data_IF_112499333872
#
_entry.id   IF_112499333872
#
_cell.length_a   1.000
_cell.length_b   1.000
_cell.length_c   1.000
_cell.angle_alpha   90.00
_cell.angle_beta   90.00
_cell.angle_gamma   90.00
#
_symmetry.space_group_name_H-M   'P 1'
#
loop_
_entity.id
_entity.type
_entity.pdbx_description
1 polymer ?
#
# COMPACT_ATOMS: atom_id res chain seq x y z
N UNK A 1 14.54 -3.32 -17.05
CA UNK A 1 13.43 -2.67 -16.11
C UNK A 1 12.97 -3.86 -15.38
N UNK A 2 13.50 -3.18 -14.23
CA UNK A 2 13.28 -4.69 -13.17
C UNK A 2 11.46 -5.25 -12.93
N UNK A 3 11.15 -6.50 -13.16
CA UNK A 3 9.72 -6.53 -13.15
C UNK A 3 8.86 -6.46 -12.03
N UNK A 4 7.73 -5.97 -12.02
CA UNK A 4 6.80 -5.52 -10.84
C UNK A 4 6.96 -6.74 -9.62
N UNK A 5 7.03 -8.45 -10.31
CA UNK A 5 7.46 -8.98 -9.47
C UNK A 5 8.72 -8.99 -8.65
N UNK A 6 10.07 -8.26 -8.93
CA UNK A 6 11.16 -8.30 -8.49
C UNK A 6 11.14 -7.30 -7.11
N UNK A 7 9.82 -6.00 -7.27
CA UNK A 7 9.97 -4.76 -6.72
C UNK A 7 8.85 -5.21 -5.70
N UNK A 8 8.17 -6.35 -5.80
CA UNK A 8 7.10 -7.04 -4.46
C UNK A 8 7.72 -7.95 -3.61
N UNK A 9 9.06 -8.12 -4.43
CA UNK A 9 9.61 -9.23 -3.06
C UNK A 9 10.34 -8.51 -2.11
N UNK A 10 11.17 -7.60 -2.55
CA UNK A 10 11.78 -6.10 -2.21
C UNK A 10 11.40 -5.97 -0.81
N UNK A 11 9.93 -5.39 -1.13
CA UNK A 11 9.20 -4.59 -0.39
C UNK A 11 7.97 -5.04 0.21
N UNK A 12 8.12 -6.21 0.84
CA UNK A 12 7.08 -7.04 1.69
C UNK A 12 7.01 -6.57 3.05
N UNK A 13 5.49 -6.47 3.87
CA UNK A 13 5.30 -5.96 5.00
C UNK A 13 4.72 -4.67 5.01
N UNK A 14 4.73 -4.08 6.26
CA UNK A 14 4.07 -2.95 5.99
C UNK A 14 5.03 -1.53 5.59
N UNK A 15 3.68 -0.96 4.76
CA UNK A 15 4.70 0.34 4.11
C UNK A 15 3.76 1.28 4.02
N UNK A 16 4.33 2.79 3.80
CA UNK A 16 4.00 3.80 3.60
C UNK A 16 3.46 4.60 1.99
N UNK A 17 3.28 5.40 1.65
CA UNK A 17 3.37 5.90 0.26
C UNK A 17 3.93 7.57 0.74
N UNK A 18 4.75 7.68 0.58
CA UNK A 18 5.70 8.90 0.69
C UNK A 18 5.82 9.26 2.36
N UNK A 19 5.71 8.60 2.74
CA UNK A 19 5.60 8.73 4.67
C UNK A 19 4.37 8.86 5.06
N UNK A 20 3.17 8.76 4.35
CA UNK A 20 1.58 8.62 4.50
C UNK A 20 1.29 7.59 4.18
N UNK A 21 0.13 7.52 5.17
CA UNK A 21 -0.82 6.20 5.41
C UNK A 21 -0.48 5.12 5.78
N UNK A 22 -0.93 3.80 5.35
CA UNK A 22 -0.68 2.79 5.54
C UNK A 22 -0.81 1.40 4.17
N UNK A 23 -0.44 0.53 4.32
CA UNK A 23 -0.66 -0.34 3.37
C UNK A 23 0.30 -1.74 3.87
N UNK A 24 -0.21 -2.65 3.95
CA UNK A 24 0.38 -3.87 3.84
C UNK A 24 0.72 -4.73 2.38
N UNK A 25 1.84 -4.87 1.86
CA UNK A 25 2.52 -5.69 0.40
C UNK A 25 2.52 -7.09 0.93
N UNK A 26 1.95 -7.77 0.37
CA UNK A 26 2.24 -9.34 0.38
C UNK A 26 2.68 -10.10 -1.42
N UNK A 27 3.88 -10.47 -1.46
CA UNK A 27 4.12 -10.50 -3.38
C UNK A 27 3.78 -9.30 -3.86
N UNK A 28 2.86 -9.78 -4.91
CA UNK A 28 2.37 -8.63 -5.66
C UNK A 28 1.02 -7.59 -5.58
N UNK A 29 0.98 -8.08 -4.35
CA UNK A 29 -0.82 -7.60 -3.69
C UNK A 29 -0.43 -6.61 -2.62
N UNK A 30 -0.92 -5.33 -3.14
CA UNK A 30 -1.42 -4.08 -1.95
C UNK A 30 -2.25 -3.93 -1.35
N UNK A 31 -2.42 -3.90 0.27
CA UNK A 31 -3.60 -4.03 1.11
C UNK A 31 -3.69 -3.03 1.90
N UNK A 32 -4.26 -1.44 1.05
CA UNK A 32 -4.30 -0.59 1.56
C UNK A 32 -5.36 -0.04 2.91
N UNK A 33 -4.81 -0.23 4.23
CA UNK A 33 -5.15 0.14 5.10
C UNK A 33 -5.51 1.25 5.61
N UNK A 34 -4.90 2.14 5.28
CA UNK A 34 -5.08 3.94 5.79
C UNK A 34 -5.06 4.35 4.58
N UNK A 35 -5.55 5.77 3.66
CA UNK A 35 -5.07 6.45 2.86
C UNK A 35 -4.49 7.59 3.05
N UNK A 36 -3.47 7.63 2.24
CA UNK A 36 -2.45 8.78 2.24
C UNK A 36 -2.76 10.21 1.32
N UNK A 37 -3.97 10.08 0.82
CA UNK A 37 -4.59 11.25 0.93
C UNK A 37 -5.88 11.81 1.73
N UNK A 38 -7.08 11.25 1.93
CA UNK A 38 -8.15 11.66 2.59
C UNK A 38 -7.71 11.10 3.68
N UNK A 39 -7.04 10.35 4.20
CA UNK A 39 -6.83 9.59 6.04
C UNK A 39 -7.57 8.89 6.20
N UNK A 40 -8.24 8.35 5.58
CA UNK A 40 -9.42 7.56 5.69
C UNK A 40 -8.72 6.04 6.22
N UNK A 41 -9.27 5.40 6.91
CA UNK A 41 -9.62 3.50 6.83
C UNK A 41 -10.20 2.99 5.67
N UNK A 42 -9.45 2.05 5.20
CA UNK A 42 -10.37 0.96 3.98
C UNK A 42 -10.67 0.27 4.78
N UNK A 43 -10.72 -0.50 6.41
CA UNK A 43 -11.33 -0.87 7.03
C UNK A 43 -12.86 -1.13 6.62
N UNK A 44 -12.73 -2.24 5.66
CA UNK A 44 -14.64 -2.64 5.48
C UNK A 44 -14.70 -3.38 3.86
N UNK A 45 -14.35 -4.66 3.91
CA UNK A 45 -14.85 -5.83 3.19
C UNK A 45 -13.95 -7.09 3.41
N UNK A 46 -14.10 -7.66 3.01
CA UNK A 46 -13.35 -9.39 3.38
C UNK A 46 -12.42 -9.18 1.99
N UNK A 47 -12.06 -8.43 0.88
CA UNK A 47 -11.48 -8.45 0.10
C UNK A 47 -10.53 -6.66 0.03
N UNK A 48 -9.21 -6.99 0.67
CA UNK A 48 -8.40 -5.42 0.57
C UNK A 48 -8.51 -5.08 -0.94
N UNK A 49 -8.96 -4.20 -1.41
CA UNK A 49 -8.58 -3.64 -2.50
C UNK A 49 -7.57 -2.74 -2.60
N UNK A 50 -7.15 -2.97 -3.81
CA UNK A 50 -6.19 -2.40 -3.92
C UNK A 50 -6.16 -0.54 -3.80
N UNK A 51 -7.58 -0.30 -4.14
CA UNK A 51 -7.40 1.36 -4.18
C UNK A 51 -8.19 1.98 -2.67
N UNK A 52 -8.39 2.90 -2.24
CA UNK A 52 -9.13 3.62 -1.27
C UNK A 52 -10.48 3.69 -2.06
N UNK A 53 -11.53 3.11 -1.19
CA UNK A 53 -12.99 3.13 -1.19
C UNK A 53 -13.18 4.73 -1.17
N UNK A 54 -12.85 5.39 -0.46
CA UNK A 54 -13.41 7.03 -0.30
C UNK A 54 -13.11 7.85 -1.29
N UNK A 55 -11.69 8.15 -1.91
CA UNK A 55 -11.49 8.97 -2.71
C UNK A 55 -11.04 8.34 -4.57
N UNK A 56 -11.29 6.66 -4.34
CA UNK A 56 -10.73 6.57 -5.07
C UNK A 56 -9.10 6.41 -5.50
N UNK A 57 -8.17 6.73 -4.59
CA UNK A 57 -6.61 6.75 -4.48
C UNK A 57 -6.30 5.21 -5.01
N UNK A 58 -5.57 5.29 -5.94
CA UNK A 58 -4.81 3.75 -6.67
C UNK A 58 -3.13 3.87 -6.21
N UNK A 59 -3.00 3.27 -5.28
CA UNK A 59 -1.41 2.74 -4.51
C UNK A 59 -0.89 2.32 -5.65
N UNK A 60 0.62 2.65 -6.22
CA UNK A 60 1.25 2.73 -7.11
C UNK A 60 2.86 1.59 -6.09
N UNK A 61 3.44 0.45 -6.33
CA UNK A 61 4.17 -0.15 -5.76
C UNK A 61 5.75 0.62 -5.44
N UNK A 62 5.75 1.58 -7.01
CA UNK A 62 6.91 2.70 -6.95
C UNK A 62 7.42 3.58 -5.89
N UNK A 63 6.03 4.48 -5.15
CA UNK A 63 5.93 5.40 -4.05
C UNK A 63 5.25 4.84 -2.67
N UNK A 64 6.21 3.16 -2.85
CA UNK A 64 5.94 1.74 -1.53
C UNK A 64 7.40 2.40 -0.67
N UNK A 65 7.17 2.32 0.32
CA UNK A 65 8.49 3.03 1.29
C UNK A 65 7.69 2.40 2.81
N UNK A 66 8.97 1.09 2.50
CA UNK A 66 9.27 0.48 4.33
C UNK A 66 8.55 1.42 5.40
N UNK A 67 7.75 1.18 6.53
CA UNK A 67 7.30 1.65 7.75
C UNK A 67 8.77 1.24 8.21
N UNK A 68 9.60 2.29 8.92
CA UNK A 68 10.79 2.39 9.77
C UNK A 68 10.26 2.06 11.27
N UNK A 69 10.06 0.99 11.43
CA UNK A 69 10.09 0.55 12.72
C UNK A 69 11.43 1.90 13.47
N UNK A 70 10.77 2.33 14.48
CA UNK A 70 11.66 3.22 15.14
C UNK A 70 12.18 2.54 16.44
#
# INVERSE_FOLDING_TARGET
MRSVAERSAEIEGRVTFRGRGLAVVSGRRISLMVCPVCSQRNTCSANPSSRCNWCAYEPHLSDAEPVRQA
#
